data_IF_837080926639
#
_entry.id   IF_837080926639
#
_cell.length_a   1.000
_cell.length_b   1.000
_cell.length_c   1.000
_cell.angle_alpha   90.00
_cell.angle_beta   90.00
_cell.angle_gamma   90.00
#
_symmetry.space_group_name_H-M   'P 1'
#
loop_
_entity.id
_entity.type
_entity.pdbx_description
1 polymer ?
#
# COMPACT_ATOMS: atom_id res chain seq x y z
N UNK A 1 40.34 -26.12 15.29
CA UNK A 1 39.86 -27.48 15.62
C UNK A 1 38.02 -27.75 15.76
N UNK A 2 37.36 -28.68 15.27
CA UNK A 2 36.16 -29.00 15.23
C UNK A 2 35.22 -28.57 14.45
N UNK A 3 35.22 -28.68 13.24
CA UNK A 3 33.92 -28.69 12.29
C UNK A 3 32.31 -29.06 12.73
N UNK A 4 31.54 -28.88 13.65
CA UNK A 4 30.09 -29.64 13.44
C UNK A 4 29.13 -28.61 12.40
N UNK A 5 28.39 -29.80 11.10
CA UNK A 5 28.00 -29.84 10.16
C UNK A 5 26.61 -30.07 10.83
N UNK A 6 25.23 -29.15 10.71
CA UNK A 6 24.13 -29.60 10.84
C UNK A 6 23.20 -29.69 9.26
N UNK A 7 22.91 -30.70 9.36
CA UNK A 7 22.34 -31.33 8.17
C UNK A 7 20.58 -31.08 8.22
N UNK A 8 20.33 -30.31 7.06
CA UNK A 8 19.23 -29.83 6.71
C UNK A 8 18.16 -31.02 6.35
N UNK A 9 17.30 -31.35 6.92
CA UNK A 9 16.12 -32.77 6.32
C UNK A 9 15.43 -31.89 5.51
N UNK A 10 15.48 -32.43 4.13
CA UNK A 10 14.30 -32.01 3.04
C UNK A 10 13.31 -32.82 3.08
N UNK A 11 12.01 -32.51 3.61
CA UNK A 11 10.66 -33.08 3.31
C UNK A 11 10.27 -33.19 1.93
N UNK A 12 10.59 -33.89 1.19
CA UNK A 12 9.79 -34.01 -0.11
C UNK A 12 8.31 -34.82 0.42
N UNK A 13 7.63 -34.10 0.22
CA UNK A 13 6.24 -34.62 0.03
C UNK A 13 5.57 -35.00 -1.31
N UNK A 14 5.43 -36.28 -1.75
CA UNK A 14 5.22 -36.97 -2.66
C UNK A 14 3.54 -36.92 -3.29
N UNK A 15 2.97 -36.65 -3.88
CA UNK A 15 1.72 -36.84 -4.36
C UNK A 15 1.79 -37.87 -5.04
N UNK A 16 0.77 -39.03 -4.50
CA UNK A 16 0.23 -40.28 -4.94
C UNK A 16 -0.58 -39.91 -6.09
N UNK A 17 -1.18 -39.67 -7.23
CA UNK A 17 -2.52 -39.87 -8.18
C UNK A 17 -2.73 -41.77 -8.50
N UNK A 18 -3.66 -41.92 -7.92
CA UNK A 18 -4.59 -43.04 -7.97
C UNK A 18 -5.44 -43.16 -9.38
N UNK A 19 -5.34 -43.61 -9.62
CA UNK A 19 -5.94 -43.95 -11.66
C UNK A 19 -6.90 -45.18 -10.95
N UNK A 20 -8.69 -45.17 -10.71
CA UNK A 20 -9.10 -46.31 -10.80
C UNK A 20 -9.70 -46.15 -12.26
N UNK A 21 -9.11 -46.81 -13.21
CA UNK A 21 -10.12 -47.73 -14.02
C UNK A 21 -11.16 -48.97 -13.99
N UNK A 22 -11.76 -49.47 -14.35
CA UNK A 22 -12.18 -50.00 -13.96
C UNK A 22 -14.22 -50.59 -14.05
N UNK A 23 -14.72 -50.75 -15.13
CA UNK A 23 -15.69 -51.81 -15.77
C UNK A 23 -17.20 -52.05 -15.60
N UNK A 24 -17.59 -51.63 -16.87
CA UNK A 24 -18.95 -51.97 -17.15
C UNK A 24 -19.53 -53.62 -16.80
N UNK A 25 -20.70 -53.49 -16.25
CA UNK A 25 -21.59 -54.19 -15.85
C UNK A 25 -23.28 -54.06 -15.86
N UNK A 26 -24.26 -54.49 -16.46
CA UNK A 26 -25.59 -54.04 -16.63
C UNK A 26 -26.07 -55.24 -15.80
N UNK A 27 -27.08 -54.78 -15.50
CA UNK A 27 -28.51 -55.33 -14.91
C UNK A 27 -29.99 -54.64 -14.26
N UNK A 28 -30.53 -54.69 -15.46
CA UNK A 28 -31.57 -54.26 -15.12
C UNK A 28 -31.99 -54.81 -14.24
N UNK A 29 -33.46 -54.15 -12.75
CA UNK A 29 -33.77 -55.05 -12.56
C UNK A 29 -35.20 -53.50 -11.92
N UNK A 30 -36.37 -53.25 -12.39
CA UNK A 30 -37.57 -52.25 -12.46
C UNK A 30 -37.99 -52.47 -10.79
N UNK A 31 -37.77 -51.82 -9.98
CA UNK A 31 -39.11 -51.34 -8.79
C UNK A 31 -39.71 -49.94 -8.77
N UNK A 32 -40.58 -49.69 -9.10
CA UNK A 32 -41.66 -48.36 -9.34
C UNK A 32 -41.70 -48.40 -7.51
N UNK A 33 -41.26 -47.05 -7.26
CA UNK A 33 -41.60 -46.42 -5.89
C UNK A 33 -41.45 -45.08 -5.51
N UNK A 34 -42.93 -44.24 -5.63
CA UNK A 34 -43.17 -43.29 -5.54
C UNK A 34 -42.23 -42.11 -4.56
N UNK A 35 -41.54 -41.75 -5.28
CA UNK A 35 -40.94 -40.55 -4.76
C UNK A 35 -41.80 -39.18 -5.02
N UNK A 36 -42.42 -39.21 -3.74
CA UNK A 36 -43.01 -37.52 -3.19
C UNK A 36 -41.73 -36.79 -2.93
N UNK A 37 -41.92 -35.88 -4.25
CA UNK A 37 -40.71 -34.62 -4.62
C UNK A 37 -41.48 -33.42 -3.64
N UNK A 38 -40.50 -33.53 -2.41
CA UNK A 38 -40.63 -32.71 -1.32
C UNK A 38 -40.28 -31.73 -2.30
N UNK A 39 -40.39 -30.57 -2.33
CA UNK A 39 -40.29 -29.04 -2.95
C UNK A 39 -39.92 -28.44 -1.09
N UNK A 40 -38.59 -28.62 -1.47
CA UNK A 40 -37.70 -27.97 -0.59
C UNK A 40 -37.93 -26.34 -1.36
N UNK A 41 -38.88 -25.71 -0.49
CA UNK A 41 -38.55 -24.37 -0.54
C UNK A 41 -37.29 -23.64 -0.15
N UNK A 42 -36.36 -23.16 -0.98
CA UNK A 42 -35.26 -23.03 -0.78
C UNK A 42 -35.72 -21.32 0.05
N UNK A 43 -35.77 -21.71 1.28
CA UNK A 43 -35.73 -19.91 1.91
C UNK A 43 -35.00 -19.44 1.65
N UNK A 44 -34.83 -18.50 0.52
CA UNK A 44 -34.20 -17.13 -0.37
C UNK A 44 -33.83 -16.33 1.37
N UNK A 45 -32.00 -17.13 1.99
CA UNK A 45 -31.37 -16.40 2.49
C UNK A 45 -31.95 -14.81 2.07
N UNK A 46 -32.24 -14.04 3.64
CA UNK A 46 -32.48 -13.13 3.47
C UNK A 46 -30.53 -12.42 3.69
N UNK A 47 -30.38 -11.36 2.39
CA UNK A 47 -29.27 -10.55 2.59
C UNK A 47 -29.18 -10.09 4.03
N UNK A 48 -28.50 -11.11 4.59
CA UNK A 48 -27.61 -10.19 5.93
C UNK A 48 -27.28 -8.91 5.25
N UNK A 49 -27.34 -7.63 5.68
CA UNK A 49 -26.79 -6.45 5.89
C UNK A 49 -25.33 -6.58 5.94
N UNK A 50 -24.43 -7.13 4.53
CA UNK A 50 -23.28 -7.22 4.75
C UNK A 50 -22.59 -6.39 4.94
N UNK A 51 -23.04 -4.68 4.90
CA UNK A 51 -22.53 -3.64 5.59
C UNK A 51 -22.23 -3.25 6.56
N UNK A 52 -23.15 -4.15 7.90
CA UNK A 52 -23.24 -4.28 8.79
C UNK A 52 -21.89 -4.84 9.88
N UNK A 53 -21.07 -5.96 8.90
CA UNK A 53 -20.40 -6.84 9.11
C UNK A 53 -18.77 -6.05 8.86
N UNK A 54 -18.62 -4.80 8.12
CA UNK A 54 -17.49 -4.23 7.67
C UNK A 54 -17.12 -3.44 8.18
N UNK A 55 -16.10 -3.17 9.22
CA UNK A 55 -15.05 -2.26 9.13
C UNK A 55 -14.70 -0.98 8.18
N UNK A 56 -15.82 -0.65 8.23
CA UNK A 56 -16.06 0.18 6.46
C UNK A 56 -15.48 1.79 7.40
N UNK A 57 -14.60 2.08 6.74
CA UNK A 57 -14.51 3.46 6.99
C UNK A 57 -15.73 4.46 6.57
N UNK A 58 -15.67 5.60 6.54
CA UNK A 58 -16.99 6.35 6.17
C UNK A 58 -16.93 6.64 5.17
N UNK A 59 -18.91 6.56 4.67
CA UNK A 59 -18.50 6.33 2.90
C UNK A 59 -18.08 7.66 2.09
N UNK A 60 -17.85 8.44 3.00
CA UNK A 60 -17.97 9.90 2.57
C UNK A 60 -16.10 10.02 2.34
N UNK A 61 -15.53 9.24 2.57
CA UNK A 61 -14.04 9.21 2.50
C UNK A 61 -13.59 8.39 1.02
N UNK A 62 -14.88 8.04 0.73
CA UNK A 62 -14.12 7.51 -0.73
C UNK A 62 -14.99 8.19 -1.75
N UNK A 63 -16.15 8.78 -1.48
CA UNK A 63 -16.46 10.18 -2.35
C UNK A 63 -16.02 10.11 -3.51
N UNK A 64 -14.31 10.74 -3.23
CA UNK A 64 -13.86 11.40 -4.32
C UNK A 64 -12.42 10.46 -4.90
N UNK A 65 -13.24 9.05 -4.29
CA UNK A 65 -12.05 8.00 -5.04
C UNK A 65 -11.69 7.88 -6.60
N UNK A 66 -11.57 8.51 -7.21
CA UNK A 66 -11.22 7.66 -8.70
C UNK A 66 -9.68 6.98 -8.81
N UNK A 67 -10.41 6.23 -9.00
CA UNK A 67 -9.05 4.75 -8.89
C UNK A 67 -8.41 4.93 -10.62
N UNK A 68 -8.59 5.31 -11.37
CA UNK A 68 -8.07 5.73 -12.62
C UNK A 68 -7.26 7.33 -12.55
N UNK A 69 -7.70 8.18 -12.20
CA UNK A 69 -6.78 9.33 -11.96
C UNK A 69 -5.04 9.23 -11.22
N UNK A 70 -4.51 10.10 -11.72
CA UNK A 70 -3.00 10.02 -11.21
C UNK A 70 -3.26 11.70 -10.95
N UNK A 71 -3.07 11.65 -9.48
CA UNK A 71 -2.65 12.94 -8.68
C UNK A 71 -1.30 12.80 -8.85
N UNK A 72 -0.61 14.60 -8.64
CA UNK A 72 0.63 14.87 -8.44
C UNK A 72 0.64 15.80 -7.59
N UNK A 73 1.71 15.32 -6.81
CA UNK A 73 2.36 15.90 -5.76
C UNK A 73 3.60 16.12 -6.26
N UNK A 74 3.80 17.42 -5.39
CA UNK A 74 5.10 18.03 -5.59
C UNK A 74 5.41 18.29 -3.65
N UNK A 75 6.39 17.66 -4.09
CA UNK A 75 7.29 17.86 -2.52
C UNK A 75 9.11 18.31 -2.35
N UNK A 76 8.77 20.03 -1.68
CA UNK A 76 10.40 20.32 -1.60
C UNK A 76 10.77 19.63 -0.21
N UNK A 77 12.17 18.84 -0.09
CA UNK A 77 12.55 18.67 1.52
C UNK A 77 13.52 19.75 1.44
N UNK A 78 13.73 19.68 3.20
CA UNK A 78 14.70 20.72 3.81
C UNK A 78 15.35 20.26 4.91
N UNK A 79 16.61 20.59 5.64
CA UNK A 79 16.83 19.93 6.92
C UNK A 79 15.82 20.89 7.51
N UNK A 80 15.12 20.16 8.79
CA UNK A 80 14.86 20.82 9.71
C UNK A 80 15.40 20.43 11.15
N UNK A 81 14.67 19.87 12.29
CA UNK A 81 15.57 20.10 13.29
C UNK A 81 16.42 19.07 14.08
N UNK A 82 17.14 19.04 14.90
CA UNK A 82 17.86 17.52 15.17
C UNK A 82 16.73 17.26 16.41
N UNK A 83 15.54 17.74 16.70
CA UNK A 83 14.37 17.60 18.36
C UNK A 83 13.46 16.56 17.06
N UNK A 84 13.26 16.39 16.20
CA UNK A 84 12.61 16.20 15.30
C UNK A 84 12.88 14.94 14.42
N UNK A 85 14.35 14.75 14.11
CA UNK A 85 15.31 14.08 13.82
C UNK A 85 15.02 14.26 12.27
N UNK A 86 15.07 15.67 11.50
CA UNK A 86 14.65 15.74 10.33
C UNK A 86 15.70 16.66 10.02
N UNK A 87 17.07 17.01 10.54
CA UNK A 87 17.96 17.94 10.60
C UNK A 87 19.15 17.28 9.62
N UNK A 88 18.83 15.66 8.26
CA UNK A 88 18.93 15.05 7.56
C UNK A 88 19.15 15.79 6.51
N UNK A 89 20.21 15.26 5.17
CA UNK A 89 19.66 15.61 3.40
C UNK A 89 18.85 14.70 3.13
N UNK A 90 18.52 14.97 2.01
CA UNK A 90 18.07 14.21 0.96
C UNK A 90 19.10 12.82 0.57
N UNK A 91 19.94 13.18 0.63
CA UNK A 91 20.54 12.12 -0.03
C UNK A 91 21.23 11.25 1.28
N UNK A 92 21.35 11.65 2.26
CA UNK A 92 21.43 10.71 3.20
C UNK A 92 20.12 9.48 3.59
N UNK A 93 18.91 10.33 3.75
CA UNK A 93 18.01 9.00 3.88
C UNK A 93 17.53 8.08 2.83
N UNK A 94 18.33 8.94 1.22
CA UNK A 94 17.94 7.71 0.15
C UNK A 94 19.45 6.91 0.67
N UNK A 95 20.22 7.22 0.74
CA UNK A 95 21.70 6.18 1.23
C UNK A 95 21.57 4.99 1.82
N UNK A 96 20.92 4.63 2.76
CA UNK A 96 20.11 4.07 4.11
C UNK A 96 19.41 3.48 3.93
N UNK A 97 19.31 1.79 4.41
CA UNK A 97 18.38 0.74 3.84
C UNK A 97 18.22 0.63 5.74
N UNK A 98 16.56 -0.29 5.80
CA UNK A 98 16.59 -0.31 7.42
C UNK A 98 17.35 -1.13 7.84
N UNK A 99 18.37 -1.90 7.38
CA UNK A 99 19.30 -2.75 8.06
C UNK A 99 20.35 -1.80 8.43
N UNK A 100 21.00 -1.37 7.05
CA UNK A 100 21.65 -0.48 8.35
C UNK A 100 21.77 0.42 9.12
N UNK A 101 20.34 1.45 9.20
CA UNK A 101 19.34 2.26 10.90
C UNK A 101 19.63 1.16 11.84
N UNK A 102 19.35 -0.30 11.81
CA UNK A 102 19.44 -1.04 12.56
C UNK A 102 20.97 -1.39 13.13
N UNK A 103 21.91 -1.64 11.97
CA UNK A 103 23.45 -1.67 12.09
C UNK A 103 24.08 -0.65 13.31
N UNK A 104 23.55 0.65 12.89
CA UNK A 104 23.69 1.81 13.54
C UNK A 104 23.21 2.42 14.67
N UNK A 105 22.39 1.49 15.49
CA UNK A 105 21.26 1.93 16.49
C UNK A 105 20.77 3.26 16.49
N UNK A 106 20.11 3.22 15.59
CA UNK A 106 19.59 4.94 15.09
C UNK A 106 18.09 4.56 14.85
N UNK A 107 17.29 5.54 15.06
CA UNK A 107 15.73 5.71 14.45
C UNK A 107 16.26 6.24 12.89
N UNK A 108 15.18 5.88 12.11
CA UNK A 108 15.33 6.11 10.75
C UNK A 108 15.32 7.89 10.47
N UNK A 109 16.37 8.21 9.71
CA UNK A 109 16.74 9.68 9.32
C UNK A 109 15.43 10.19 8.63
N UNK A 110 15.09 11.24 8.70
CA UNK A 110 14.13 12.40 8.33
C UNK A 110 14.64 13.87 7.89
N UNK A 111 13.49 13.94 6.66
CA UNK A 111 13.61 15.55 6.59
C UNK A 111 12.44 16.36 6.73
N UNK A 112 12.21 17.47 6.77
CA UNK A 112 11.43 18.18 6.78
C UNK A 112 10.91 18.57 5.42
N UNK A 113 9.23 18.06 4.79
CA UNK A 113 8.74 18.33 4.03
C UNK A 113 7.89 19.53 3.67
N UNK A 114 7.51 20.26 2.27
CA UNK A 114 6.39 20.93 2.50
C UNK A 114 5.76 19.46 1.18
N UNK A 115 4.82 19.41 1.36
CA UNK A 115 3.99 18.73 0.62
C UNK A 115 2.87 19.22 -0.26
N UNK A 116 2.89 19.59 -1.48
CA UNK A 116 1.70 20.37 -2.01
C UNK A 116 1.25 19.21 -3.20
N UNK A 117 -0.36 19.33 -3.36
CA UNK A 117 -0.94 18.84 -4.47
C UNK A 117 -1.62 19.11 -5.05
N UNK A 118 -1.61 19.02 -6.36
CA UNK A 118 -1.87 19.67 -7.99
C UNK A 118 -1.88 18.78 -9.08
N UNK A 119 -1.49 19.27 -9.89
CA UNK A 119 -1.63 18.65 -11.13
C UNK A 119 -0.75 19.16 -12.40
N UNK A 120 -0.73 19.06 -13.71
CA UNK A 120 0.82 18.92 -14.17
C UNK A 120 1.64 20.35 -14.25
N UNK A 121 0.45 21.44 -13.96
CA UNK A 121 0.88 22.46 -13.95
C UNK A 121 1.38 23.28 -12.65
N UNK A 122 1.35 22.71 -11.52
CA UNK A 122 1.37 22.76 -10.13
C UNK A 122 0.79 22.59 -8.88
N UNK A 123 1.21 23.04 -7.67
CA UNK A 123 0.14 23.24 -6.70
C UNK A 123 -1.24 23.98 -7.43
N UNK A 124 -2.56 23.65 -7.21
CA UNK A 124 -3.63 23.64 -7.06
C UNK A 124 -4.25 24.48 -5.68
N UNK A 125 -4.90 25.30 -5.99
CA UNK A 125 -6.00 25.80 -4.99
C UNK A 125 -7.42 25.08 -4.18
N UNK A 126 -7.17 24.77 -3.20
CA UNK A 126 -8.21 23.86 -2.05
C UNK A 126 -7.36 22.54 -2.11
N UNK A 127 -6.06 22.28 -2.50
CA UNK A 127 -5.44 21.08 -2.23
C UNK A 127 -4.43 21.56 -0.79
N UNK A 128 -4.13 20.63 -0.16
CA UNK A 128 -2.90 20.16 0.81
C UNK A 128 -1.61 21.25 0.38
N UNK A 129 -1.28 22.13 0.89
CA UNK A 129 0.09 22.94 0.93
C UNK A 129 -0.33 23.74 -0.11
N UNK A 130 -0.72 24.22 -0.90
CA UNK A 130 -1.71 25.24 -1.66
C UNK A 130 -0.54 26.58 -0.97
N UNK A 131 -0.43 27.74 -1.81
CA UNK A 131 0.31 28.70 -1.00
C UNK A 131 1.01 28.45 0.40
N UNK A 132 1.60 27.30 0.65
CA UNK A 132 2.20 27.25 2.11
C UNK A 132 3.84 27.24 1.55
N UNK A 133 4.59 27.75 2.30
CA UNK A 133 6.16 28.05 1.87
C UNK A 133 6.92 27.34 3.03
N UNK A 134 6.25 26.59 4.00
CA UNK A 134 6.89 26.19 5.12
C UNK A 134 6.77 24.60 5.14
N UNK A 135 7.83 24.13 5.67
CA UNK A 135 7.73 22.86 5.92
C UNK A 135 6.18 22.04 6.41
N UNK A 136 5.69 21.33 5.85
CA UNK A 136 4.03 20.91 6.67
C UNK A 136 4.25 19.31 6.89
N UNK A 137 5.10 18.40 6.46
CA UNK A 137 5.60 17.57 6.49
C UNK A 137 6.49 16.96 7.68
N UNK A 138 6.31 15.88 7.42
CA UNK A 138 7.67 14.79 7.62
C UNK A 138 8.01 13.88 6.92
N UNK A 139 9.11 13.62 6.01
CA UNK A 139 9.63 12.44 5.02
C UNK A 139 10.58 11.45 5.53
N UNK A 140 10.37 10.29 5.72
CA UNK A 140 11.92 9.35 5.80
C UNK A 140 11.52 7.81 4.31
N UNK A 141 12.32 7.20 4.04
CA UNK A 141 12.16 6.09 3.35
C UNK A 141 10.94 5.13 3.99
N UNK A 142 10.27 4.04 3.26
CA UNK A 142 9.92 3.15 4.02
C UNK A 142 10.15 1.77 3.42
N UNK A 143 9.49 0.61 4.09
CA UNK A 143 9.61 -0.37 3.64
C UNK A 143 10.84 -0.82 4.52
N UNK A 144 10.35 -2.17 5.03
CA UNK A 144 11.85 -3.62 5.25
C UNK A 144 12.53 -3.31 4.17
N UNK A 145 12.38 -4.60 3.46
CA UNK A 145 13.48 -5.53 2.31
C UNK A 145 13.34 -4.06 1.41
N UNK A 146 12.46 -3.64 0.76
CA UNK A 146 12.69 -2.41 0.01
C UNK A 146 13.12 -0.92 0.21
N UNK A 147 13.80 -1.22 1.21
CA UNK A 147 14.64 0.07 1.87
C UNK A 147 15.96 0.13 0.82
N UNK A 148 16.55 -1.07 1.11
CA UNK A 148 17.78 -1.26 0.31
C UNK A 148 17.49 -1.23 -1.81
N UNK A 149 16.31 -0.93 -1.73
CA UNK A 149 16.45 -0.34 -3.18
C UNK A 149 16.93 1.02 -3.50
N UNK A 150 17.57 0.42 -5.11
CA UNK A 150 17.73 2.28 -6.05
C UNK A 150 16.71 3.08 -5.97
N UNK A 151 15.37 2.94 -6.27
CA UNK A 151 14.45 3.64 -5.80
C UNK A 151 13.48 3.66 -4.78
N UNK A 152 13.34 4.47 -3.90
CA UNK A 152 13.43 4.09 -2.58
C UNK A 152 11.82 4.27 -2.49
N UNK A 153 10.76 3.85 -1.39
CA UNK A 153 9.13 3.93 -0.96
C UNK A 153 9.65 5.48 -0.18
N UNK A 154 8.71 5.76 -0.35
CA UNK A 154 8.63 7.00 1.33
C UNK A 154 7.24 7.04 2.05
N UNK A 155 7.67 7.33 3.50
CA UNK A 155 6.40 7.79 3.87
C UNK A 155 6.31 8.88 4.16
N UNK A 156 5.17 9.65 4.14
CA UNK A 156 4.89 11.88 4.12
C UNK A 156 4.07 11.73 5.27
N UNK A 157 4.68 12.32 6.47
CA UNK A 157 3.25 12.54 7.34
C UNK A 157 3.47 13.68 7.87
N UNK A 158 1.81 14.41 7.44
CA UNK A 158 1.60 15.67 7.31
C UNK A 158 1.57 16.07 9.28
N UNK A 159 1.77 17.17 9.32
CA UNK A 159 2.15 17.88 10.97
C UNK A 159 0.38 18.18 11.33
N UNK A 160 0.16 17.47 12.82
CA UNK A 160 -0.94 17.73 13.16
C UNK A 160 -1.71 18.84 12.80
N UNK A 161 -1.53 20.28 12.73
CA UNK A 161 -2.07 21.15 12.36
C UNK A 161 -2.10 21.84 10.93
N UNK A 162 -1.53 20.90 10.01
CA UNK A 162 -1.57 21.06 8.87
C UNK A 162 -2.27 20.25 7.92
N UNK A 163 -3.60 20.40 8.32
CA UNK A 163 -4.53 19.73 7.11
C UNK A 163 -4.10 18.17 7.17
N UNK A 164 -5.28 17.43 5.97
CA UNK A 164 -5.08 16.31 5.80
C UNK A 164 -5.44 16.10 4.29
N UNK A 165 -4.63 15.09 3.32
CA UNK A 165 -5.14 14.79 2.02
C UNK A 165 -6.28 13.49 2.16
N UNK A 166 -7.56 13.68 1.49
CA UNK A 166 -8.61 13.05 1.80
C UNK A 166 -8.88 12.19 2.87
N UNK A 167 -8.61 13.01 4.19
CA UNK A 167 -8.75 12.88 5.45
C UNK A 167 -7.82 11.60 5.73
N UNK A 168 -6.37 11.59 5.12
CA UNK A 168 -5.22 10.90 5.52
C UNK A 168 -4.00 11.76 5.91
N UNK A 169 -3.56 11.50 6.83
CA UNK A 169 -2.06 12.62 7.71
C UNK A 169 -0.96 11.69 6.99
N UNK A 170 -1.16 10.65 6.66
CA UNK A 170 0.12 9.69 6.57
C UNK A 170 0.19 9.18 5.22
N UNK A 171 0.56 9.06 4.09
CA UNK A 171 1.08 9.12 2.76
C UNK A 171 2.15 8.40 2.46
N UNK A 172 1.49 6.81 2.44
CA UNK A 172 2.68 5.95 1.84
C UNK A 172 2.91 5.56 0.49
N UNK A 173 3.97 5.95 -0.08
CA UNK A 173 4.38 6.07 -2.01
C UNK A 173 5.03 4.72 -1.63
N UNK A 174 4.17 3.86 -2.83
CA UNK A 174 5.49 2.83 -2.97
C UNK A 174 5.73 3.04 -4.66
N UNK A 175 7.13 2.50 -4.91
CA UNK A 175 7.82 2.67 -5.98
C UNK A 175 7.42 1.42 -7.35
N UNK A 176 7.16 0.31 -6.70
CA UNK A 176 7.46 -0.63 -6.80
C UNK A 176 8.55 -1.70 -8.00
N UNK A 177 9.70 -1.05 -7.54
CA UNK A 177 10.71 -0.96 -8.45
C UNK A 177 11.14 -2.36 -9.17
N UNK A 178 11.01 -3.68 -8.40
CA UNK A 178 11.06 -4.85 -9.08
C UNK A 178 9.91 -4.90 -10.23
N UNK A 179 8.92 -4.09 -10.78
CA UNK A 179 7.48 -4.35 -11.71
C UNK A 179 7.64 -3.31 -12.45
N UNK A 180 7.76 -4.09 -13.68
CA UNK A 180 7.73 -2.97 -15.09
C UNK A 180 6.36 -1.96 -15.34
N UNK A 181 5.59 -2.74 -15.11
CA UNK A 181 4.08 -1.90 -15.13
C UNK A 181 3.70 -1.26 -14.08
N UNK A 182 4.28 -1.25 -12.80
CA UNK A 182 3.88 -0.49 -11.66
C UNK A 182 2.48 -0.62 -10.93
N UNK A 183 1.46 -1.24 -10.94
CA UNK A 183 0.15 -1.21 -11.14
C UNK A 183 -0.51 -2.35 -10.35
N UNK A 184 0.26 -3.54 -10.32
CA UNK A 184 -0.05 -4.54 -9.83
C UNK A 184 -0.83 -4.42 -8.29
N UNK A 185 0.11 -3.77 -7.15
CA UNK A 185 0.15 -3.62 -6.15
C UNK A 185 -1.16 -2.65 -5.90
N UNK A 186 -1.57 -1.79 -7.22
CA UNK A 186 -2.66 -0.93 -6.97
C UNK A 186 -3.96 -1.79 -7.52
N UNK A 187 -4.12 -2.57 -8.31
CA UNK A 187 -4.98 -3.78 -8.64
C UNK A 187 -5.55 -4.95 -7.72
N UNK A 188 -4.43 -5.09 -6.87
CA UNK A 188 -4.72 -6.04 -6.01
C UNK A 188 -5.42 -5.21 -4.98
N UNK A 189 -5.18 -4.38 -4.60
CA UNK A 189 -6.05 -3.47 -3.54
C UNK A 189 -7.35 -2.81 -3.92
N UNK A 190 -7.67 -2.71 -5.29
CA UNK A 190 -8.87 -2.70 -6.13
C UNK A 190 -9.63 -3.52 -5.89
N UNK A 191 -9.22 -4.52 -6.41
CA UNK A 191 -9.40 -6.04 -6.55
C UNK A 191 -10.29 -6.90 -4.91
N UNK A 192 -9.46 -6.04 -3.94
CA UNK A 192 -10.07 -6.78 -2.27
C UNK A 192 -11.03 -5.86 -2.18
N UNK A 193 -11.43 -4.40 -2.33
CA UNK A 193 -12.28 -3.47 -2.60
C UNK A 193 -13.90 -4.32 -2.91
N UNK A 194 -13.09 -5.16 -3.77
CA UNK A 194 -14.98 -5.62 -4.69
C UNK A 194 -15.16 -6.78 -3.25
N UNK A 195 -14.44 -7.41 -2.02
CA UNK A 195 -14.70 -8.56 -1.64
C UNK A 195 -15.65 -8.09 -0.33
N UNK A 196 -16.88 -7.99 -0.31
CA UNK A 196 -17.25 -7.69 0.71
C UNK A 196 -17.08 -7.98 1.70
N UNK A 197 -16.42 -9.11 2.53
CA UNK A 197 -15.79 -9.68 4.07
C UNK A 197 -14.60 -8.96 3.83
N UNK A 198 -13.77 -8.35 2.78
CA UNK A 198 -12.31 -8.00 3.10
C UNK A 198 -12.34 -6.49 3.44
N UNK A 199 -11.49 -6.30 4.24
CA UNK A 199 -10.78 -4.42 4.47
C UNK A 199 -10.33 -3.91 3.07
N UNK A 200 -10.36 -3.47 2.18
CA UNK A 200 -9.83 -2.95 1.12
C UNK A 200 -9.11 -1.72 2.12
N UNK A 201 -7.53 -1.65 1.67
CA UNK A 201 -7.26 0.22 1.33
C UNK A 201 -7.18 0.95 0.53
N UNK A 202 -7.38 2.35 0.70
CA UNK A 202 -7.35 3.23 -0.16
C UNK A 202 -6.15 3.35 -0.93
N UNK A 203 -6.47 3.12 -2.19
CA UNK A 203 -4.79 3.35 -3.54
C UNK A 203 -5.37 4.26 -4.28
N UNK A 204 -4.02 5.43 -4.83
CA UNK A 204 -3.99 6.35 -5.71
C UNK A 204 -2.32 6.15 -6.37
N UNK A 205 -2.96 6.26 -7.73
CA UNK A 205 -1.77 6.24 -8.28
C UNK A 205 -1.23 8.22 -8.42
N UNK A 206 -0.03 8.25 -8.09
CA UNK A 206 0.99 9.12 -7.53
C UNK A 206 2.18 9.96 -8.74
N UNK A 207 2.19 10.90 -9.82
CA UNK A 207 2.94 11.23 -9.93
C UNK A 207 3.88 12.56 -8.57
N UNK A 208 4.93 11.77 -8.67
CA UNK A 208 5.71 12.62 -7.31
C UNK A 208 7.02 13.48 -8.50
N UNK A 209 7.34 14.62 -7.84
CA UNK A 209 8.10 15.82 -7.64
C UNK A 209 8.40 15.99 -7.10
N UNK A 210 10.28 16.56 -6.79
CA UNK A 210 10.73 16.40 -5.67
C UNK A 210 11.93 17.52 -6.23
N UNK A 211 11.87 18.52 -5.30
CA UNK A 211 12.99 19.35 -5.52
C UNK A 211 13.59 19.43 -3.54
N UNK A 212 14.86 19.04 -3.81
CA UNK A 212 15.78 19.14 -2.76
C UNK A 212 16.49 20.34 -2.46
N UNK A 213 16.40 21.04 -1.02
CA UNK A 213 16.40 21.74 -0.73
C UNK A 213 17.95 21.50 0.58
N UNK A 214 17.94 20.53 1.03
CA UNK A 214 18.72 19.69 1.93
C UNK A 214 20.11 20.48 2.57
N UNK A 215 20.99 20.54 1.25
CA UNK A 215 21.99 20.74 0.26
C UNK A 215 22.21 22.16 -0.10
N UNK A 216 21.72 22.69 -0.08
CA UNK A 216 21.54 23.66 -0.98
C UNK A 216 20.26 24.32 -1.47
N UNK A 217 19.75 25.77 -2.35
CA UNK A 217 18.33 25.68 -3.17
C UNK A 217 18.33 25.42 -4.04
N UNK A 218 17.26 24.69 -4.13
CA UNK A 218 17.09 24.13 -5.99
C UNK A 218 15.66 24.87 -6.44
N UNK A 219 15.57 25.86 -7.52
CA UNK A 219 14.36 26.08 -7.90
C UNK A 219 13.72 25.22 -8.74
N UNK A 220 14.30 23.71 -8.92
CA UNK A 220 14.12 22.39 -10.48
C UNK A 220 13.35 21.43 -9.51
N UNK A 221 11.93 21.20 -9.96
CA UNK A 221 11.75 19.88 -9.44
C UNK A 221 11.73 18.68 -10.01
N UNK A 222 12.71 17.81 -9.88
CA UNK A 222 13.07 16.15 -10.47
C UNK A 222 11.85 15.72 -10.31
N UNK A 223 11.46 14.66 -11.65
CA UNK A 223 10.76 13.82 -11.79
C UNK A 223 10.85 12.60 -11.02
N UNK A 224 10.62 12.26 -10.05
CA UNK A 224 10.57 10.73 -9.58
C UNK A 224 9.39 9.55 -9.80
N UNK A 225 8.52 10.42 -11.41
CA UNK A 225 7.61 9.75 -12.24
C UNK A 225 6.54 8.64 -11.17
N UNK A 226 6.24 7.52 -11.10
CA UNK A 226 4.91 7.09 -10.96
C UNK A 226 4.98 6.38 -9.58
N UNK A 227 4.33 6.52 -8.36
CA UNK A 227 4.00 5.64 -7.31
C UNK A 227 2.77 5.15 -7.23
N UNK A 228 2.36 4.65 -6.69
CA UNK A 228 1.56 3.94 -5.65
C UNK A 228 0.97 4.05 -4.03
N UNK A 229 0.17 5.21 -3.92
CA UNK A 229 -0.19 6.16 -2.55
C UNK A 229 -0.69 4.47 -1.79
N UNK A 230 -0.79 3.85 -0.89
CA UNK A 230 -1.31 3.37 -0.42
C UNK A 230 -1.72 3.98 1.32
N UNK A 231 -2.81 3.47 1.57
CA UNK A 231 -3.49 4.30 2.99
C UNK A 231 -2.19 3.54 3.79
N UNK A 232 -2.96 4.16 5.08
CA UNK A 232 -1.89 3.75 6.32
C UNK A 232 -3.11 3.51 7.14
N UNK A 233 -2.95 2.46 7.75
CA UNK A 233 -3.82 1.24 8.80
C UNK A 233 -3.68 2.12 10.04
N UNK A 234 -4.51 3.06 10.75
CA UNK A 234 -3.94 3.16 11.77
C UNK A 234 -5.37 4.03 12.42
N UNK A 235 -5.75 4.07 13.48
CA UNK A 235 -6.34 4.89 14.56
C UNK A 235 -7.72 5.53 13.62
N UNK A 236 -7.33 6.51 12.51
CA UNK A 236 -8.06 7.29 12.16
C UNK A 236 -8.82 6.73 10.51
N UNK A 237 -8.17 5.58 9.90
CA UNK A 237 -8.37 4.52 8.75
C UNK A 237 -9.44 3.39 9.16
N UNK A 238 -9.34 3.19 11.01
CA UNK A 238 -10.14 2.47 11.18
C UNK A 238 -11.39 3.42 11.94
#
# INVERSE_FOLDING_TARGET
MKRNRLISAVCVLSLALSLCEGGCSEKKEEATSDIKTETQTVKKAEKEDINSVHLRDKDTLYADDDETSVVTMYLTVSRGNASENTDHSWSEINSYSVEDYENMGVDRYQVAGLLQVGDENGPTSGNVGYAEEVPNATVQIRGQTSSSNAQKNYKIELKKNKGTWRGQRVINLNKHQGEGMRFRNKMAYDLIKGIPQMMGLRTQFVHLYVKDNTDGSSDVFQDYGLYTQVEQLNKTAL
#
